data_IF_663162850842
#
_entry.id   IF_663162850842
#
_cell.length_a   1.000
_cell.length_b   1.000
_cell.length_c   1.000
_cell.angle_alpha   90.00
_cell.angle_beta   90.00
_cell.angle_gamma   90.00
#
_symmetry.space_group_name_H-M   'P 1'
#
loop_
_entity.id
_entity.type
_entity.pdbx_description
1 polymer ?
#
# COMPACT_ATOMS: atom_id res chain seq x y z
N UNK A 1 -13.00 56.91 -45.14
CA UNK A 1 -13.98 55.78 -44.50
C UNK A 1 -13.18 54.52 -44.55
N UNK A 2 -12.25 54.23 -43.75
CA UNK A 2 -12.13 52.86 -43.70
C UNK A 2 -12.26 52.07 -42.37
N UNK A 3 -13.24 51.00 -42.81
CA UNK A 3 -13.67 49.99 -41.12
C UNK A 3 -12.62 48.77 -40.99
N UNK A 4 -12.04 48.73 -39.82
CA UNK A 4 -11.29 47.68 -39.44
C UNK A 4 -12.10 46.82 -38.77
N UNK A 5 -12.55 45.80 -38.78
CA UNK A 5 -13.33 44.51 -38.56
C UNK A 5 -11.70 43.51 -37.94
N UNK A 6 -11.84 44.26 -36.58
CA UNK A 6 -11.06 43.31 -35.31
C UNK A 6 -11.43 41.94 -35.41
N UNK A 7 -11.44 40.80 -35.58
CA UNK A 7 -11.64 39.26 -35.74
C UNK A 7 -10.94 38.98 -34.08
N UNK A 8 -11.61 38.58 -33.29
CA UNK A 8 -11.23 38.56 -32.01
C UNK A 8 -11.12 36.52 -32.42
N UNK A 9 -10.12 36.16 -32.02
CA UNK A 9 -9.86 34.39 -32.32
C UNK A 9 -10.51 34.04 -30.58
N UNK A 10 -11.76 33.74 -30.33
CA UNK A 10 -12.47 33.09 -29.04
C UNK A 10 -11.19 31.48 -29.45
N UNK A 11 -10.56 31.55 -28.67
CA UNK A 11 -9.84 30.16 -28.44
C UNK A 11 -10.60 29.39 -27.41
N UNK A 12 -11.34 28.66 -27.60
CA UNK A 12 -12.42 27.63 -27.24
C UNK A 12 -11.76 27.09 -25.55
N UNK A 13 -12.69 27.85 -24.76
CA UNK A 13 -12.38 26.77 -23.69
C UNK A 13 -12.69 25.74 -23.45
N UNK A 14 -13.58 25.22 -24.13
CA UNK A 14 -14.15 23.51 -24.45
C UNK A 14 -12.72 22.74 -24.79
N UNK A 15 -11.82 23.33 -25.76
CA UNK A 15 -10.79 22.49 -25.97
C UNK A 15 -9.83 22.41 -24.76
N UNK A 16 -9.58 23.24 -24.22
CA UNK A 16 -8.43 23.14 -22.80
C UNK A 16 -9.29 22.10 -21.90
N UNK A 17 -10.41 21.93 -21.52
CA UNK A 17 -11.16 21.37 -20.34
C UNK A 17 -11.27 19.50 -20.86
N UNK A 18 -11.42 19.70 -22.51
CA UNK A 18 -10.89 17.83 -23.07
C UNK A 18 -9.62 17.52 -22.98
N UNK A 19 -8.55 18.48 -23.44
CA UNK A 19 -7.90 18.04 -23.77
C UNK A 19 -7.08 18.13 -21.53
N UNK A 20 -7.20 18.73 -20.66
CA UNK A 20 -7.09 18.80 -19.38
C UNK A 20 -7.64 17.07 -18.46
N UNK A 21 -9.01 17.06 -19.16
CA UNK A 21 -9.73 15.70 -19.17
C UNK A 21 -8.82 14.15 -19.57
N UNK A 22 -8.55 14.54 -21.04
CA UNK A 22 -7.71 13.52 -21.35
C UNK A 22 -6.36 13.19 -20.17
N UNK A 23 -5.89 13.81 -20.56
CA UNK A 23 -4.42 14.00 -19.84
C UNK A 23 -4.63 13.18 -18.22
N UNK A 24 -5.44 13.64 -18.03
CA UNK A 24 -5.79 13.70 -16.39
C UNK A 24 -6.41 11.88 -16.28
N UNK A 25 -7.02 11.26 -17.25
CA UNK A 25 -7.56 10.13 -17.32
C UNK A 25 -6.19 9.59 -17.74
N UNK A 26 -5.04 9.82 -18.54
CA UNK A 26 -4.24 8.87 -19.12
C UNK A 26 -3.45 8.59 -17.88
N UNK A 27 -3.34 9.74 -16.79
CA UNK A 27 -2.22 9.88 -15.79
C UNK A 27 -3.09 8.58 -14.56
N UNK A 28 -4.25 8.78 -14.38
CA UNK A 28 -5.33 8.24 -13.50
C UNK A 28 -4.61 6.13 -14.46
N UNK A 29 -4.78 6.35 -15.44
CA UNK A 29 -4.48 4.68 -16.38
C UNK A 29 -3.28 4.37 -16.46
N UNK A 30 -2.28 5.08 -15.90
CA UNK A 30 -0.65 4.16 -15.93
C UNK A 30 -0.42 4.20 -14.56
N UNK A 31 -1.35 3.81 -13.07
CA UNK A 31 -0.82 3.91 -12.46
C UNK A 31 -0.86 2.54 -11.82
N UNK A 32 0.12 1.04 -11.68
CA UNK A 32 0.54 0.29 -11.97
C UNK A 32 -0.42 -0.56 -10.08
N UNK A 33 -1.66 -1.23 -9.70
CA UNK A 33 -1.76 -1.48 -8.65
C UNK A 33 -0.76 -2.61 -8.39
N UNK A 34 -0.39 -2.62 -6.98
CA UNK A 34 0.50 -3.58 -6.39
C UNK A 34 0.15 -3.90 -4.49
N UNK A 35 -0.08 -5.14 -4.50
CA UNK A 35 -0.57 -5.87 -2.85
C UNK A 35 -0.02 -7.26 -3.05
N UNK A 36 0.79 -7.57 -1.94
CA UNK A 36 0.64 -9.06 -2.40
C UNK A 36 -0.32 -9.74 -1.82
N UNK A 37 -1.24 -9.27 -1.14
CA UNK A 37 -2.83 -9.51 -1.17
C UNK A 37 -3.64 -8.68 -1.59
N UNK A 38 -4.88 -8.57 -2.29
CA UNK A 38 -5.84 -7.78 -1.92
C UNK A 38 -6.07 -7.15 -0.97
N UNK A 39 -7.02 -6.15 -0.64
CA UNK A 39 -7.53 -5.44 0.39
C UNK A 39 -7.87 -6.60 1.18
N UNK A 40 -9.11 -7.45 1.01
CA UNK A 40 -9.86 -8.33 1.48
C UNK A 40 -9.16 -9.15 3.11
N UNK A 41 -7.67 -9.53 1.80
CA UNK A 41 -6.81 -10.71 2.45
C UNK A 41 -6.04 -9.76 4.04
N UNK A 42 -6.04 -8.21 3.78
CA UNK A 42 -5.11 -8.17 4.75
C UNK A 42 -6.32 -7.71 6.06
N UNK A 43 -7.92 -6.96 5.09
CA UNK A 43 -8.44 -6.92 6.59
C UNK A 43 -9.01 -8.28 7.09
N UNK A 44 -9.15 -9.39 6.43
CA UNK A 44 -8.90 -10.94 6.97
C UNK A 44 -8.29 -11.06 8.02
N UNK A 45 -6.87 -10.72 7.85
CA UNK A 45 -5.43 -10.84 9.01
C UNK A 45 -6.11 -10.42 9.86
N UNK A 46 -6.57 -9.22 10.27
CA UNK A 46 -7.06 -7.96 11.42
C UNK A 46 -7.82 -8.80 11.85
N UNK A 47 -9.15 -9.45 10.92
CA UNK A 47 -10.13 -9.81 11.55
C UNK A 47 -10.10 -11.54 12.45
N UNK A 48 -9.04 -12.51 11.67
CA UNK A 48 -8.70 -13.60 12.07
C UNK A 48 -8.13 -13.51 13.88
N UNK A 49 -7.44 -11.90 13.88
CA UNK A 49 -6.57 -11.72 15.36
C UNK A 49 -7.03 -11.09 16.20
N UNK A 50 -8.79 -10.25 15.69
CA UNK A 50 -8.88 -9.50 16.61
C UNK A 50 -9.96 -10.04 17.85
N UNK A 51 -10.87 -11.38 17.79
CA UNK A 51 -10.52 -11.23 19.34
C UNK A 51 -9.95 -12.03 20.29
N UNK A 52 -9.11 -12.98 19.20
CA UNK A 52 -8.07 -13.91 20.41
C UNK A 52 -6.44 -12.95 20.26
N UNK A 53 -6.53 -11.70 20.25
CA UNK A 53 -4.57 -11.32 20.62
C UNK A 53 -5.20 -9.81 20.28
N UNK A 54 -5.60 -9.21 19.10
CA UNK A 54 -5.91 -7.84 18.91
C UNK A 54 -6.41 -6.69 20.01
N UNK A 55 -8.15 -7.53 20.31
CA UNK A 55 -8.68 -6.77 21.32
C UNK A 55 -8.27 -6.80 23.02
N UNK A 56 -7.81 -7.65 23.32
CA UNK A 56 -6.81 -7.92 24.25
C UNK A 56 -5.36 -7.00 24.21
N UNK A 57 -4.95 -7.13 23.76
CA UNK A 57 -3.32 -6.18 23.63
C UNK A 57 -3.89 -4.93 23.43
N UNK A 58 -4.85 -4.29 23.16
CA UNK A 58 -5.79 -2.98 23.18
C UNK A 58 -6.36 -2.80 24.84
N UNK A 59 -6.70 -3.70 25.53
CA UNK A 59 -7.51 -3.95 26.92
C UNK A 59 -6.10 -3.46 27.29
N UNK A 60 -5.01 -4.46 27.37
CA UNK A 60 -4.07 -4.34 28.02
C UNK A 60 -2.84 -2.76 28.11
N UNK A 61 -3.07 -2.52 27.25
CA UNK A 61 -2.89 -1.53 27.19
C UNK A 61 -3.32 0.06 27.34
N UNK A 62 -4.37 0.07 27.75
CA UNK A 62 -5.18 1.16 27.68
C UNK A 62 -6.40 0.91 28.82
N UNK A 63 -6.56 -0.38 29.16
CA UNK A 63 -7.70 -0.26 30.12
C UNK A 63 -9.00 -0.97 29.33
N UNK A 64 -9.96 -1.20 30.40
CA UNK A 64 -11.37 -1.61 29.74
C UNK A 64 -11.91 -0.35 29.04
N UNK A 65 -12.17 -1.61 27.93
CA UNK A 65 -13.15 -0.82 26.64
C UNK A 65 -14.40 -1.06 26.16
N UNK A 66 -15.26 -0.20 25.93
CA UNK A 66 -16.43 -0.16 25.21
C UNK A 66 -16.42 -0.92 24.30
N UNK A 67 -17.45 -1.74 23.83
CA UNK A 67 -17.91 -1.97 22.80
C UNK A 67 -17.81 -0.94 21.12
N UNK A 68 -18.27 -0.01 21.43
CA UNK A 68 -18.38 1.29 20.69
C UNK A 68 -16.79 1.57 20.26
N UNK A 69 -15.82 1.47 21.63
CA UNK A 69 -14.11 1.97 21.62
C UNK A 69 -13.72 1.08 20.65
N UNK A 70 -14.17 -0.70 21.30
CA UNK A 70 -13.50 -1.42 20.45
C UNK A 70 -14.05 -1.84 18.58
N UNK A 71 -14.97 -1.15 18.37
CA UNK A 71 -15.72 -1.18 17.14
C UNK A 71 -14.95 0.10 16.36
N UNK A 72 -14.70 1.17 16.84
CA UNK A 72 -13.53 2.37 16.16
C UNK A 72 -12.06 1.73 15.81
N UNK A 73 -11.74 1.50 17.04
CA UNK A 73 -10.40 0.66 17.33
C UNK A 73 -10.25 -0.51 15.71
N UNK A 74 -11.35 -1.19 15.59
CA UNK A 74 -11.17 -2.08 14.82
C UNK A 74 -11.08 -1.26 13.29
N UNK A 75 -12.20 0.06 12.82
CA UNK A 75 -11.94 0.66 11.31
C UNK A 75 -10.68 0.99 11.48
N UNK A 76 -9.62 1.74 12.65
CA UNK A 76 -8.44 1.99 12.38
C UNK A 76 -7.16 1.10 11.92
N UNK A 77 -7.44 -0.25 12.46
CA UNK A 77 -6.75 -1.22 12.42
C UNK A 77 -6.94 -2.02 10.91
N UNK A 78 -7.82 -1.61 10.75
CA UNK A 78 -8.40 -2.36 8.69
C UNK A 78 -7.16 -0.95 8.47
N UNK A 79 -7.71 0.35 8.44
CA UNK A 79 -7.01 1.65 7.89
C UNK A 79 -5.20 1.13 8.06
N UNK A 80 -5.10 0.72 8.87
CA UNK A 80 -3.15 0.76 9.32
C UNK A 80 -2.89 -0.89 7.69
N UNK A 81 -4.18 -2.04 8.35
CA UNK A 81 -3.41 -2.99 7.21
C UNK A 81 -3.35 -2.84 5.47
N UNK A 82 -4.01 -1.39 5.59
CA UNK A 82 -3.97 -0.93 4.12
C UNK A 82 -3.36 -0.10 3.67
N UNK A 83 -2.81 0.86 4.64
CA UNK A 83 -2.02 1.99 4.87
C UNK A 83 -0.86 1.95 3.83
N UNK A 84 -0.02 0.54 3.75
CA UNK A 84 1.11 0.69 2.82
C UNK A 84 0.85 0.48 1.22
N UNK A 85 -0.27 0.63 1.25
CA UNK A 85 -0.78 0.15 -0.27
C UNK A 85 -1.35 1.49 -0.96
N UNK A 86 -1.71 2.52 -0.28
CA UNK A 86 -1.94 3.96 -0.26
C UNK A 86 -1.61 4.25 -1.53
N UNK A 87 -0.53 4.39 -1.96
CA UNK A 87 -0.07 4.88 -2.80
C UNK A 87 -0.40 4.20 -4.23
N UNK A 88 -0.68 2.92 -4.58
CA UNK A 88 -1.56 2.47 -5.59
C UNK A 88 -2.39 2.87 -6.41
N UNK A 89 -3.38 3.54 -5.33
CA UNK A 89 -4.63 4.24 -5.79
C UNK A 89 -4.75 5.43 -5.88
N UNK A 90 -5.97 6.30 -6.71
CA UNK A 90 -5.67 7.26 -7.71
C UNK A 90 -5.62 8.60 -6.59
N UNK A 91 -4.38 9.41 -6.65
CA UNK A 91 -4.06 10.09 -6.11
C UNK A 91 -3.01 10.06 -4.66
N UNK A 92 -2.41 8.48 -4.85
CA UNK A 92 -1.57 7.88 -4.02
C UNK A 92 0.00 8.10 -4.82
N UNK A 93 1.13 8.26 -3.75
CA UNK A 93 1.83 8.31 -4.39
C UNK A 93 2.61 6.68 -4.15
N UNK A 94 3.32 6.26 -5.80
CA UNK A 94 4.12 5.18 -5.40
C UNK A 94 5.78 5.49 -5.12
N UNK A 95 6.08 6.49 -4.18
CA UNK A 95 7.43 6.62 -3.66
C UNK A 95 6.95 6.28 -2.39
N UNK A 96 5.38 6.52 -1.56
CA UNK A 96 5.10 6.30 -0.46
C UNK A 96 5.17 4.79 -0.19
N UNK A 97 3.97 3.47 -1.31
CA UNK A 97 4.05 2.66 -0.92
C UNK A 97 5.27 1.98 -1.11
N UNK A 98 6.22 2.42 -1.92
CA UNK A 98 7.65 1.77 -1.82
C UNK A 98 8.31 1.52 -1.39
N UNK A 99 8.59 3.31 -0.44
CA UNK A 99 8.86 3.31 1.13
C UNK A 99 8.80 2.13 1.56
N UNK A 100 7.99 1.86 2.02
CA UNK A 100 6.62 0.98 2.83
C UNK A 100 7.10 -0.24 3.08
N UNK A 101 7.01 -0.74 1.63
CA UNK A 101 7.68 -1.78 1.11
C UNK A 101 8.91 -2.49 1.56
N UNK A 102 9.90 -1.56 0.64
CA UNK A 102 10.90 -2.13 0.41
C UNK A 102 12.10 -1.40 1.49
N UNK A 103 12.08 0.34 2.01
CA UNK A 103 12.97 0.72 2.57
C UNK A 103 12.27 0.68 4.21
N UNK A 104 13.61 0.38 5.02
CA UNK A 104 13.37 0.63 6.65
C UNK A 104 11.46 -0.02 6.49
N UNK A 105 10.86 -1.06 6.15
CA UNK A 105 9.54 -1.61 6.08
C UNK A 105 9.58 -2.15 7.62
N UNK A 106 10.37 -2.73 8.50
CA UNK A 106 10.35 -3.38 9.90
C UNK A 106 10.26 -1.94 10.83
N UNK A 107 11.46 -1.13 10.67
CA UNK A 107 11.53 0.72 11.18
C UNK A 107 10.33 1.38 11.36
N UNK A 108 9.78 1.80 10.32
CA UNK A 108 8.29 2.50 9.67
C UNK A 108 7.29 1.23 11.03
N UNK A 109 6.89 0.26 10.57
CA UNK A 109 5.92 -0.76 11.92
C UNK A 109 6.42 -0.18 13.12
N UNK A 110 7.56 -0.61 13.75
CA UNK A 110 8.22 -0.69 14.70
C UNK A 110 7.66 1.27 15.36
N UNK A 111 8.06 2.49 15.03
CA UNK A 111 7.69 3.94 15.58
C UNK A 111 6.43 3.73 15.30
N UNK A 112 5.65 3.38 14.20
CA UNK A 112 4.13 3.62 14.86
C UNK A 112 3.31 2.60 15.85
N UNK A 113 4.31 1.61 16.19
CA UNK A 113 4.01 0.78 17.20
C UNK A 113 4.21 1.66 18.27
N UNK A 114 5.45 2.21 18.62
CA UNK A 114 6.27 2.77 19.52
C UNK A 114 5.44 4.35 19.89
N UNK A 115 5.11 4.99 18.68
CA UNK A 115 4.33 6.59 18.36
C UNK A 115 3.25 6.44 18.73
N UNK A 116 2.45 5.55 19.12
CA UNK A 116 1.05 5.14 19.30
C UNK A 116 0.95 5.73 20.67
N UNK A 117 -0.16 6.88 21.08
CA UNK A 117 -0.31 7.59 22.31
C UNK A 117 -1.59 7.07 22.83
N UNK A 118 -2.52 6.66 21.82
CA UNK A 118 -4.18 6.19 22.18
C UNK A 118 -4.21 5.04 21.87
N UNK A 119 -5.82 4.67 21.86
CA UNK A 119 -6.14 3.15 21.16
C UNK A 119 -6.50 2.94 19.61
N UNK A 120 -6.78 4.38 19.73
CA UNK A 120 -7.09 4.22 17.55
C UNK A 120 -5.71 3.93 16.89
N UNK A 121 -4.61 5.06 17.49
CA UNK A 121 -3.26 4.68 16.78
C UNK A 121 -2.60 3.60 17.12
N UNK A 122 -2.88 2.95 18.33
CA UNK A 122 -2.19 1.24 18.73
C UNK A 122 -2.70 0.70 17.61
N UNK A 123 -4.22 0.63 17.34
CA UNK A 123 -4.85 -0.59 16.54
C UNK A 123 -4.59 -0.37 15.45
N UNK A 124 -4.32 0.77 15.02
CA UNK A 124 -3.75 1.44 13.84
C UNK A 124 -2.62 0.98 13.34
N UNK A 125 -1.31 0.90 14.48
CA UNK A 125 -0.06 0.26 14.03
C UNK A 125 0.15 -1.64 14.28
N UNK A 126 -1.14 -2.13 15.21
CA UNK A 126 -1.59 -3.07 14.83
C UNK A 126 -1.62 -3.60 13.82
N UNK A 127 -2.38 -2.66 13.03
CA UNK A 127 -3.37 -3.31 11.24
C UNK A 127 -1.79 -3.37 10.05
N UNK A 128 -0.86 -2.49 10.71
CA UNK A 128 0.35 -2.03 9.50
C UNK A 128 0.73 -3.65 9.99
N UNK A 129 1.03 -4.02 11.22
CA UNK A 129 1.94 -5.25 11.79
C UNK A 129 1.35 -6.32 10.52
N UNK A 130 -0.22 -5.93 10.78
CA UNK A 130 -1.01 -7.26 9.80
C UNK A 130 0.00 -7.15 8.63
N UNK A 131 -0.25 -6.31 7.86
CA UNK A 131 0.15 -5.77 6.29
C UNK A 131 1.72 -6.48 6.55
N UNK A 132 2.39 -5.88 7.23
CA UNK A 132 4.17 -6.61 6.90
C UNK A 132 3.99 -7.95 7.28
N UNK A 133 3.35 -8.49 8.35
CA UNK A 133 3.49 -10.24 8.24
C UNK A 133 2.67 -10.91 7.30
N UNK A 134 2.02 -10.21 6.50
CA UNK A 134 1.14 -11.02 5.21
C UNK A 134 2.21 -10.84 4.59
N UNK A 135 2.85 -9.43 3.82
CA UNK A 135 3.58 -9.42 2.53
C UNK A 135 4.72 -10.03 2.73
N UNK A 136 5.76 -10.23 4.02
CA UNK A 136 6.80 -10.75 3.98
C UNK A 136 6.61 -12.19 3.46
N UNK A 137 5.55 -12.91 3.79
CA UNK A 137 5.52 -14.04 3.80
C UNK A 137 4.74 -14.55 2.24
N UNK A 138 3.53 -13.64 2.00
CA UNK A 138 2.76 -13.62 0.79
C UNK A 138 3.24 -14.01 -0.55
N UNK A 139 4.28 -12.67 -0.74
CA UNK A 139 5.03 -12.81 -1.75
C UNK A 139 5.87 -13.66 -2.54
N UNK A 140 6.74 -14.16 -1.59
CA UNK A 140 7.91 -15.26 -1.52
C UNK A 140 7.41 -16.62 -1.83
N UNK A 141 6.34 -16.72 -0.88
CA UNK A 141 5.65 -17.98 -0.78
C UNK A 141 4.97 -18.43 -1.64
N UNK A 142 4.08 -17.78 -2.05
CA UNK A 142 2.82 -17.61 -3.04
C UNK A 142 3.12 -16.38 -4.37
N UNK A 143 2.53 -15.41 -4.42
CA UNK A 143 2.54 -14.56 -5.27
C UNK A 143 3.42 -14.78 -6.48
N UNK A 144 4.64 -14.69 -5.84
CA UNK A 144 5.33 -14.41 -7.02
C UNK A 144 5.67 -15.97 -7.61
N UNK A 145 5.62 -17.15 -7.14
CA UNK A 145 5.53 -18.64 -7.84
C UNK A 145 3.98 -18.55 -8.70
N UNK A 146 2.91 -18.34 -7.97
CA UNK A 146 1.64 -18.20 -8.59
C UNK A 146 1.55 -17.25 -9.87
N UNK A 147 2.02 -16.39 -10.31
CA UNK A 147 1.81 -15.43 -11.23
C UNK A 147 2.67 -16.04 -12.90
N UNK A 148 4.12 -16.89 -12.83
CA UNK A 148 4.80 -17.58 -13.79
C UNK A 148 4.11 -19.17 -14.23
N UNK A 149 3.12 -19.89 -12.98
CA UNK A 149 2.26 -20.42 -12.86
C UNK A 149 1.15 -20.39 -13.69
N UNK A 150 0.70 -19.26 -13.66
CA UNK A 150 -0.66 -18.93 -14.50
C UNK A 150 -0.43 -18.24 -15.51
N UNK A 151 0.93 -17.77 -15.60
CA UNK A 151 1.20 -17.09 -16.82
C UNK A 151 2.30 -17.44 -17.52
N UNK A 152 2.29 -18.33 -18.58
CA UNK A 152 3.56 -19.02 -19.11
C UNK A 152 4.38 -18.07 -20.13
N UNK A 153 3.81 -16.72 -19.90
CA UNK A 153 4.87 -15.78 -20.92
C UNK A 153 5.64 -15.01 -20.28
N UNK A 154 5.21 -14.95 -19.07
CA UNK A 154 6.14 -14.53 -17.48
C UNK A 154 7.06 -15.45 -17.26
N UNK A 155 6.70 -16.48 -16.93
CA UNK A 155 7.50 -17.85 -16.81
C UNK A 155 8.57 -18.13 -17.94
N UNK A 156 8.80 -17.97 -19.33
CA UNK A 156 9.39 -17.83 -20.07
C UNK A 156 10.44 -17.26 -20.51
N UNK A 157 9.90 -15.11 -19.51
CA UNK A 157 10.72 -14.57 -19.09
C UNK A 157 11.40 -14.29 -18.15
N UNK A 158 11.28 -14.98 -17.12
CA UNK A 158 11.61 -14.48 -15.27
C UNK A 158 11.63 -15.70 -14.84
N UNK A 159 11.93 -16.79 -15.50
CA UNK A 159 11.34 -18.32 -14.58
C UNK A 159 10.54 -18.34 -14.39
N UNK A 160 10.52 -19.29 -12.42
CA UNK A 160 9.71 -20.10 -11.84
C UNK A 160 9.05 -18.74 -10.92
N UNK A 161 9.79 -17.60 -10.47
CA UNK A 161 9.53 -16.60 -10.05
C UNK A 161 9.22 -15.39 -10.56
N UNK A 162 8.88 -14.57 -10.11
CA UNK A 162 8.34 -13.38 -10.59
C UNK A 162 8.11 -12.30 -9.55
N UNK A 163 9.15 -11.47 -9.17
CA UNK A 163 8.62 -10.20 -8.46
C UNK A 163 7.44 -9.28 -8.98
N UNK A 164 7.10 -8.25 -8.70
CA UNK A 164 6.37 -7.36 -8.78
C UNK A 164 6.43 -6.71 -9.78
N UNK A 165 7.75 -6.33 -9.66
CA UNK A 165 8.68 -5.84 -11.38
C UNK A 165 8.60 -6.23 -12.35
N UNK A 166 8.41 -7.06 -12.35
CA UNK A 166 8.31 -8.32 -13.69
C UNK A 166 7.36 -8.33 -14.58
N UNK A 167 6.24 -8.46 -13.65
CA UNK A 167 4.32 -8.42 -14.26
C UNK A 167 3.58 -7.67 -13.88
N UNK A 168 3.45 -6.32 -13.15
CA UNK A 168 2.50 -5.50 -11.95
C UNK A 168 1.25 -6.25 -12.18
N UNK A 169 0.79 -6.29 -13.94
CA UNK A 169 -0.59 -6.59 -13.91
C UNK A 169 -0.95 -7.46 -13.59
N UNK A 170 -0.31 -9.13 -13.81
CA UNK A 170 -0.82 -10.21 -13.57
C UNK A 170 -0.47 -10.38 -12.53
N UNK A 171 0.60 -9.65 -11.38
CA UNK A 171 0.58 -9.99 -9.84
C UNK A 171 -0.99 -9.56 -9.22
N UNK A 172 -1.43 -8.51 -9.83
CA UNK A 172 -2.75 -7.78 -9.37
C UNK A 172 -3.83 -8.44 -9.45
N UNK A 173 -3.95 -9.30 -10.72
CA UNK A 173 -4.82 -10.05 -11.47
C UNK A 173 -5.28 -11.44 -10.57
N UNK A 174 -3.91 -12.13 -9.91
CA UNK A 174 -3.59 -13.40 -9.10
C UNK A 174 -4.02 -12.92 -7.62
N UNK A 175 -3.83 -11.73 -6.80
CA UNK A 175 -4.30 -11.39 -5.64
C UNK A 175 -5.61 -11.15 -5.55
N UNK A 176 -6.22 -10.73 -6.64
CA UNK A 176 -7.68 -9.41 -7.01
C UNK A 176 -8.52 -11.48 -7.36
N UNK A 177 -8.30 -11.99 -7.91
CA UNK A 177 -8.73 -13.34 -7.97
C UNK A 177 -8.76 -14.33 -7.00
N UNK A 178 -7.68 -14.57 -6.18
CA UNK A 178 -7.83 -15.20 -4.33
C UNK A 178 -8.73 -14.31 -4.15
N UNK A 179 -8.40 -13.22 -3.22
CA UNK A 179 -9.99 -12.14 -2.49
C UNK A 179 -11.38 -12.43 -2.65
N UNK A 180 -11.69 -12.84 -4.42
CA UNK A 180 -12.49 -13.05 -4.83
C UNK A 180 -13.23 -14.39 -4.22
N UNK A 181 -12.32 -15.40 -4.35
CA UNK A 181 -12.54 -17.01 -4.34
C UNK A 181 -12.92 -16.86 -2.41
N UNK A 182 -12.08 -16.11 -1.98
CA UNK A 182 -12.11 -16.50 -0.14
C UNK A 182 -13.17 -15.60 0.36
N UNK A 183 -13.65 -14.74 -0.54
CA UNK A 183 -15.03 -13.94 -0.40
C UNK A 183 -16.27 -15.25 -0.31
N UNK A 184 -16.28 -15.65 -1.75
CA UNK A 184 -17.21 -16.81 -2.46
C UNK A 184 -17.06 -18.03 -1.08
N UNK A 185 -16.15 -18.56 -0.92
CA UNK A 185 -16.25 -19.51 -0.07
C UNK A 185 -16.69 -18.64 1.67
N UNK A 186 -17.07 -17.72 1.97
CA UNK A 186 -16.99 -17.54 3.64
C UNK A 186 -15.73 -17.44 4.33
N UNK A 187 -14.29 -17.11 3.77
CA UNK A 187 -13.46 -17.75 4.62
C UNK A 187 -13.00 -16.51 5.20
N UNK A 188 -14.00 -14.97 4.92
CA UNK A 188 -13.86 -13.86 5.23
C UNK A 188 -14.79 -13.85 6.24
N UNK A 189 -14.61 -13.30 8.03
CA UNK A 189 -16.08 -12.66 8.26
C UNK A 189 -17.08 -11.86 7.85
N UNK A 190 -18.20 -12.35 6.89
CA UNK A 190 -18.76 -11.46 5.97
C UNK A 190 -19.61 -10.98 6.37
N UNK A 191 -20.11 -11.24 8.12
CA UNK A 191 -21.14 -10.19 8.67
C UNK A 191 -19.91 -9.53 9.71
N UNK A 192 -18.86 -9.20 9.67
CA UNK A 192 -18.13 -7.91 10.24
C UNK A 192 -17.81 -7.53 9.66
N UNK A 193 -17.39 -7.71 8.14
CA UNK A 193 -17.23 -6.68 6.71
C UNK A 193 -18.21 -6.13 6.36
N UNK A 194 -19.52 -7.18 6.20
CA UNK A 194 -21.13 -6.09 6.13
C UNK A 194 -21.50 -5.18 6.65
N UNK A 195 -21.15 -5.06 8.01
CA UNK A 195 -21.15 -4.53 9.16
C UNK A 195 -20.35 -3.11 9.28
N UNK A 196 -19.13 -3.00 8.10
CA UNK A 196 -18.21 -1.87 8.66
C UNK A 196 -17.53 -2.27 7.32
N UNK A 197 -17.96 -2.26 6.29
CA UNK A 197 -16.88 -1.46 4.71
C UNK A 197 -16.25 -0.62 4.95
N UNK A 198 -15.08 -0.01 5.82
CA UNK A 198 -14.38 1.01 5.35
C UNK A 198 -13.13 1.07 6.29
N UNK A 199 -12.28 2.20 6.65
CA UNK A 199 -11.37 2.30 7.26
C UNK A 199 -10.99 3.26 7.98
N UNK A 200 -10.59 3.37 8.51
CA UNK A 200 -9.76 4.81 9.63
C UNK A 200 -8.32 5.23 9.26
N UNK A 201 -8.07 6.16 9.07
CA UNK A 201 -6.34 6.45 9.01
C UNK A 201 -6.39 7.44 10.58
N UNK A 202 -5.00 6.76 11.40
CA UNK A 202 -4.40 7.11 12.01
C UNK A 202 -3.25 8.19 11.61
N UNK A 203 -3.77 9.26 10.71
CA UNK A 203 -2.87 10.35 10.08
C UNK A 203 -1.76 11.05 11.02
N UNK A 204 -2.12 11.86 12.03
CA UNK A 204 -1.08 12.34 13.06
C UNK A 204 0.06 11.41 13.44
N UNK A 205 -0.07 10.39 13.94
CA UNK A 205 0.62 8.72 14.17
C UNK A 205 1.98 8.57 12.44
N UNK A 206 1.11 8.40 11.57
CA UNK A 206 1.51 8.46 10.21
C UNK A 206 2.60 9.60 9.76
N UNK A 207 2.08 10.56 9.99
CA UNK A 207 3.02 11.92 10.05
C UNK A 207 3.85 11.88 10.63
N UNK A 208 4.14 11.10 12.30
CA UNK A 208 5.35 11.50 12.77
C UNK A 208 6.28 10.37 12.44
N UNK A 209 5.59 9.02 12.06
CA UNK A 209 6.55 7.87 11.77
C UNK A 209 6.58 8.07 10.52
N UNK A 210 6.37 8.78 9.58
CA UNK A 210 6.99 8.57 8.37
C UNK A 210 8.31 9.92 8.56
N UNK A 211 8.32 10.80 9.29
CA UNK A 211 9.24 11.85 9.20
C UNK A 211 10.44 10.48 10.70
N UNK A 212 10.25 10.42 11.41
CA UNK A 212 10.97 9.40 12.35
C UNK A 212 11.83 8.32 11.48
N UNK A 213 11.37 7.67 10.53
CA UNK A 213 11.34 6.69 9.81
C UNK A 213 12.41 7.18 8.63
N UNK A 214 12.17 7.93 7.61
CA UNK A 214 12.25 8.87 6.54
C UNK A 214 13.33 10.26 6.70
N UNK A 215 13.06 10.34 7.74
CA UNK A 215 13.70 11.54 7.49
C UNK A 215 12.52 12.97 6.86
N UNK A 216 11.85 12.68 6.03
CA UNK A 216 10.64 13.50 5.30
C UNK A 216 9.27 13.89 6.15
N UNK A 217 9.05 14.62 5.49
CA UNK A 217 7.36 14.93 5.92
C UNK A 217 6.84 14.15 5.28
N UNK A 218 5.28 13.75 5.55
CA UNK A 218 4.35 12.97 4.93
C UNK A 218 3.99 13.88 3.37
N UNK A 219 3.86 15.11 3.86
CA UNK A 219 3.51 15.99 2.45
C UNK A 219 4.52 15.32 1.26
N UNK A 220 6.16 15.66 1.52
CA UNK A 220 7.06 15.51 0.34
C UNK A 220 6.71 14.17 0.00
N UNK A 221 6.29 13.04 0.49
CA UNK A 221 6.20 11.85 0.13
C UNK A 221 4.66 11.28 -0.52
N UNK A 222 3.60 12.02 -0.27
CA UNK A 222 1.96 12.11 -0.40
C UNK A 222 2.12 12.90 -0.72
N UNK A 223 1.52 14.22 -1.85
CA UNK A 223 1.28 15.23 -1.95
C UNK A 223 -0.19 16.03 -1.00
N UNK A 224 -1.04 15.29 -1.67
CA UNK A 224 -2.18 15.23 -1.06
C UNK A 224 -2.67 14.23 -0.25
N UNK A 225 -2.38 14.06 1.11
CA UNK A 225 -3.07 12.86 2.28
C UNK A 225 -4.48 12.85 2.21
N UNK A 226 -4.91 13.82 2.43
CA UNK A 226 -7.11 13.75 2.57
C UNK A 226 -7.62 13.52 1.35
N UNK A 227 -6.95 13.77 0.25
CA UNK A 227 -7.41 13.23 -1.44
C UNK A 227 -6.99 11.33 -1.09
N UNK A 228 -6.08 11.29 -1.49
CA UNK A 228 -5.20 10.09 -1.51
C UNK A 228 -6.25 8.83 -0.24
N UNK A 229 -6.04 9.56 0.74
CA UNK A 229 -6.88 8.55 1.84
C UNK A 229 -8.42 8.39 1.28
N UNK A 230 -8.97 9.57 0.66
CA UNK A 230 -10.20 9.57 0.39
C UNK A 230 -10.47 9.02 -0.48
N UNK A 231 -9.86 8.72 -1.59
CA UNK A 231 -10.02 7.92 -2.58
C UNK A 231 -9.82 6.35 -2.65
N UNK A 232 -8.81 6.20 -2.02
CA UNK A 232 -8.67 4.99 -1.71
C UNK A 232 -9.94 4.29 -0.77
N UNK A 233 -10.45 5.10 0.37
CA UNK A 233 -11.56 4.68 1.09
C UNK A 233 -12.90 4.42 0.24
N UNK A 234 -12.46 5.20 -0.98
CA UNK A 234 -14.16 4.99 -2.16
C UNK A 234 -13.75 3.68 -3.09
N UNK A 235 -12.58 3.10 -3.34
CA UNK A 235 -11.89 2.18 -3.62
C UNK A 235 -12.55 1.08 -3.18
N UNK A 236 -12.33 0.91 -1.72
CA UNK A 236 -12.42 -0.24 -1.31
C UNK A 236 -13.72 -0.27 -0.48
N UNK A 237 -14.44 0.90 -0.45
CA UNK A 237 -16.08 0.97 0.12
C UNK A 237 -17.11 1.08 -1.23
N UNK A 238 -16.49 1.06 -2.53
CA UNK A 238 -17.36 1.03 -3.46
C UNK A 238 -16.91 0.22 -4.42
N UNK A 239 -16.07 0.44 -4.98
CA UNK A 239 -15.33 -0.05 -6.57
C UNK A 239 -15.12 -1.17 -6.02
N UNK A 240 -14.08 -1.97 -4.80
CA UNK A 240 -14.09 -3.05 -4.64
C UNK A 240 -15.23 -4.04 -4.74
N UNK A 241 -16.42 -3.24 -3.83
CA UNK A 241 -17.84 -4.09 -4.33
C UNK A 241 -18.29 -4.46 -5.37
N UNK A 242 -18.35 -3.35 -6.04
CA UNK A 242 -19.01 -3.34 -7.76
C UNK A 242 -18.23 -4.25 -9.01
N UNK A 243 -16.86 -4.62 -8.34
CA UNK A 243 -16.07 -5.30 -9.65
C UNK A 243 -16.80 -6.99 -9.07
N UNK A 244 -16.56 -7.01 -7.53
CA UNK A 244 -17.36 -8.20 -7.12
C UNK A 244 -18.82 -9.10 -7.91
N UNK A 245 -19.60 -7.79 -7.90
CA UNK A 245 -21.18 -7.83 -8.39
C UNK A 245 -20.45 -7.91 -10.03
N UNK A 246 -19.78 -7.59 -10.86
CA UNK A 246 -19.39 -7.69 -12.16
C UNK A 246 -19.05 -9.04 -12.46
N UNK A 247 -18.08 -8.99 -11.59
CA UNK A 247 -17.32 -11.18 -11.37
C UNK A 247 -18.40 -11.88 -11.57
N UNK A 248 -19.34 -11.68 -10.39
CA UNK A 248 -20.24 -12.80 -10.80
C UNK A 248 -20.84 -12.77 -11.96
N UNK A 249 -21.86 -11.58 -12.13
CA UNK A 249 -22.35 -11.43 -13.41
C UNK A 249 -21.74 -12.09 -14.63
N UNK A 250 -20.14 -11.49 -14.75
CA UNK A 250 -19.45 -12.33 -15.94
C UNK A 250 -19.19 -13.87 -15.98
N UNK A 251 -18.76 -14.09 -14.63
CA UNK A 251 -18.20 -15.59 -14.74
C UNK A 251 -18.79 -16.32 -13.27
N UNK A 252 -19.98 -15.93 -13.37
CA UNK A 252 -20.58 -17.15 -12.79
C UNK A 252 -20.30 -18.37 -12.73
N UNK A 253 -20.76 -19.14 -13.71
CA UNK A 253 -19.93 -20.72 -13.63
C UNK A 253 -18.97 -20.94 -13.73
N UNK A 254 -17.85 -20.32 -13.59
CA UNK A 254 -16.45 -20.24 -13.26
C UNK A 254 -16.26 -20.66 -11.82
N UNK A 255 -16.64 -19.64 -11.26
CA UNK A 255 -16.96 -19.01 -9.79
C UNK A 255 -17.53 -20.41 -9.33
N UNK A 256 -18.96 -20.47 -9.50
CA UNK A 256 -19.93 -22.08 -8.94
C UNK A 256 -18.88 -23.23 -9.29
N UNK A 257 -18.42 -23.59 -10.32
CA UNK A 257 -17.45 -24.57 -10.41
C UNK A 257 -16.05 -24.72 -9.13
N UNK A 258 -15.72 -23.56 -9.00
CA UNK A 258 -14.49 -23.17 -8.29
C UNK A 258 -15.01 -23.38 -6.90
N UNK A 259 -16.13 -23.02 -6.50
CA UNK A 259 -16.81 -23.04 -5.11
C UNK A 259 -17.95 -23.81 -5.46
N UNK A 260 -17.96 -24.65 -5.30
CA UNK A 260 -19.64 -25.11 -4.93
C UNK A 260 -20.37 -24.79 -4.27
N UNK A 261 -21.52 -24.37 -4.01
CA UNK A 261 -22.82 -23.52 -3.27
C UNK A 261 -22.90 -22.17 -2.74
N UNK A 262 -21.74 -21.45 -3.71
CA UNK A 262 -21.72 -20.32 -3.67
C UNK A 262 -22.97 -19.48 -4.35
N UNK A 263 -23.42 -18.56 -3.46
CA UNK A 263 -24.70 -17.82 -4.04
C UNK A 263 -24.31 -15.99 -4.28
N UNK A 264 -25.04 -15.58 -5.07
CA UNK A 264 -24.92 -14.83 -5.25
C UNK A 264 -24.74 -13.43 -3.73
N UNK A 265 -25.61 -13.77 -3.11
CA UNK A 265 -25.97 -12.42 -1.90
C UNK A 265 -24.63 -12.96 -1.44
N UNK A 266 -23.53 -14.16 -1.06
CA UNK A 266 -22.19 -14.45 -0.53
C UNK A 266 -21.39 -14.06 -1.23
N UNK A 267 -21.02 -13.61 -2.04
CA UNK A 267 -20.05 -13.79 -3.48
C UNK A 267 -20.09 -11.98 -3.50
N UNK A 268 -21.61 -10.90 -3.34
CA UNK A 268 -21.86 -10.09 -3.95
C UNK A 268 -22.16 -9.10 -2.82
N UNK A 269 -21.07 -8.12 -1.86
CA UNK A 269 -21.62 -7.30 -1.10
C UNK A 269 -21.26 -6.22 -1.88
N UNK A 270 -22.18 -4.94 -1.14
CA UNK A 270 -22.47 -3.84 -2.00
C UNK A 270 -23.10 -3.11 -0.53
N UNK A 271 -22.24 -1.90 -0.15
CA UNK A 271 -22.56 -0.87 0.79
C UNK A 271 -23.81 0.18 0.02
N UNK A 272 -24.62 0.59 0.57
CA UNK A 272 -25.58 1.40 -0.19
C UNK A 272 -25.04 2.51 0.34
N UNK A 273 -25.27 4.00 -0.66
CA UNK A 273 -25.07 4.88 -0.06
C UNK A 273 -24.92 5.83 1.25
N UNK A 274 -26.27 5.21 1.91
CA UNK A 274 -26.75 5.74 2.65
C UNK A 274 -25.59 5.08 4.05
N UNK A 275 -25.31 3.98 4.05
CA UNK A 275 -24.97 3.15 4.90
C UNK A 275 -23.53 3.67 4.69
N UNK A 276 -22.73 3.98 3.80
CA UNK A 276 -21.56 4.33 3.79
C UNK A 276 -21.43 6.41 4.20
N UNK A 277 -22.61 7.17 4.29
CA UNK A 277 -22.38 7.86 4.73
C UNK A 277 -22.92 7.85 6.40
N UNK A 278 -23.43 7.03 6.81
CA UNK A 278 -24.31 6.47 8.49
C UNK A 278 -23.04 6.25 8.61
N UNK A 279 -21.93 5.45 7.69
CA UNK A 279 -20.39 4.72 8.80
C UNK A 279 -19.80 6.15 9.18
N UNK A 280 -19.05 6.56 7.72
CA UNK A 280 -18.12 7.58 7.38
C UNK A 280 -18.08 9.13 7.76
N UNK A 281 -19.70 9.18 7.94
CA UNK A 281 -20.07 10.70 8.97
C UNK A 281 -20.70 11.80 7.89
N UNK A 282 -21.24 12.70 8.03
CA UNK A 282 -21.26 13.98 6.84
C UNK A 282 -20.14 14.93 6.40
N UNK A 283 -19.48 14.91 7.48
CA UNK A 283 -17.96 15.81 7.40
C UNK A 283 -16.99 15.07 6.58
N UNK A 284 -17.07 14.17 6.02
CA UNK A 284 -15.95 13.70 5.07
C UNK A 284 -15.77 14.54 3.35
N UNK A 285 -14.96 15.32 3.10
CA UNK A 285 -14.96 16.02 1.94
C UNK A 285 -15.75 14.86 0.80
N UNK A 286 -16.97 14.82 0.45
CA UNK A 286 -17.65 14.50 -1.07
C UNK A 286 -16.43 14.81 -2.41
N UNK A 287 -16.57 13.60 -2.68
CA UNK A 287 -15.71 13.77 -4.23
C UNK A 287 -16.51 14.49 -4.78
N UNK A 288 -15.22 15.22 -4.77
CA UNK A 288 -15.97 16.61 -6.35
C UNK A 288 -16.49 15.93 -7.79
N UNK A 289 -17.46 16.95 -7.83
CA UNK A 289 -17.86 16.52 -9.28
C UNK A 289 -17.20 15.31 -10.22
N UNK A 290 -15.60 16.04 -10.49
CA UNK A 290 -14.44 14.97 -11.09
C UNK A 290 -14.37 13.43 -10.68
N UNK A 291 -14.13 13.66 -9.31
CA UNK A 291 -14.35 12.20 -9.19
C UNK A 291 -15.72 11.14 -9.18
N UNK A 292 -16.77 12.05 -8.71
CA UNK A 292 -17.91 10.76 -9.52
C UNK A 292 -18.00 10.89 -10.95
N UNK A 293 -17.04 11.70 -11.95
CA UNK A 293 -17.46 11.43 -13.47
C UNK A 293 -16.19 10.44 -13.83
N UNK A 294 -14.85 10.62 -12.76
CA UNK A 294 -13.54 9.26 -13.03
C UNK A 294 -14.76 8.23 -12.03
N UNK A 295 -15.54 7.78 -11.68
CA UNK A 295 -15.50 6.83 -11.22
C UNK A 295 -16.73 6.17 -11.66
N UNK A 296 -17.66 6.94 -12.94
CA UNK A 296 -18.63 6.64 -13.29
C UNK A 296 -17.69 6.03 -14.91
N UNK A 297 -16.80 7.07 -15.27
CA UNK A 297 -16.52 6.51 -16.31
C UNK A 297 -15.56 5.01 -16.43
N UNK A 298 -14.79 4.72 -14.99
CA UNK A 298 -14.43 3.44 -14.72
C UNK A 298 -15.62 2.14 -14.57
N UNK A 299 -16.60 2.44 -14.78
CA UNK A 299 -17.68 1.41 -14.50
C UNK A 299 -18.18 1.61 -15.71
N UNK A 300 -17.70 2.79 -16.95
CA UNK A 300 -18.46 2.30 -17.98
C UNK A 300 -17.41 1.80 -19.20
N UNK A 301 -16.06 2.26 -18.89
CA UNK A 301 -15.05 1.43 -19.57
C UNK A 301 -14.92 0.20 -19.88
N UNK A 302 -14.28 -0.55 -21.00
CA UNK A 302 -14.55 -1.70 -20.99
C UNK A 302 -13.13 -2.08 -19.78
N UNK A 303 -13.26 -3.45 -19.31
CA UNK A 303 -11.99 -4.17 -18.71
C UNK A 303 -10.68 -4.35 -19.86
N UNK A 304 -10.19 -3.31 -20.90
CA UNK A 304 -8.92 -3.58 -21.79
C UNK A 304 -8.26 -2.03 -21.47
N UNK A 305 -6.43 -2.65 -22.01
CA UNK A 305 -5.55 -1.85 -21.25
C UNK A 305 -5.29 -1.49 -19.69
N UNK A 306 -5.69 -0.40 -19.48
CA UNK A 306 -4.83 -0.36 -17.84
C UNK A 306 -6.17 -0.96 -16.87
N UNK A 307 -7.80 -1.19 -17.66
CA UNK A 307 -7.99 -2.03 -16.73
C UNK A 307 -7.98 -3.19 -16.21
N UNK A 308 -7.32 -3.58 -17.16
CA UNK A 308 -7.95 -5.19 -17.55
C UNK A 308 -7.07 -6.16 -16.46
N UNK A 309 -5.99 -5.47 -15.40
CA UNK A 309 -5.64 -6.02 -14.06
C UNK A 309 -6.79 -6.68 -13.25
N UNK A 310 -8.24 -5.97 -13.08
CA UNK A 310 -9.39 -5.92 -12.60
C UNK A 310 -10.38 -7.00 -13.05
N UNK A 311 -10.29 -7.60 -14.10
CA UNK A 311 -10.34 -8.56 -14.71
C UNK A 311 -10.20 -10.20 -14.27
N UNK A 312 -11.24 -10.41 -13.46
CA UNK A 312 -11.48 -12.13 -12.50
C UNK A 312 -11.05 -13.01 -13.78
N UNK A 313 -9.85 -13.74 -13.20
CA UNK A 313 -9.37 -14.79 -14.13
C UNK A 313 -8.80 -15.75 -12.63
N UNK A 314 -9.96 -17.08 -12.86
CA UNK A 314 -10.07 -17.83 -12.33
C UNK A 314 -8.52 -18.93 -11.84
N UNK A 315 -8.31 -18.80 -10.61
CA UNK A 315 -7.08 -19.32 -10.03
C UNK A 315 -6.91 -21.13 -10.56
N UNK A 316 -5.94 -21.57 -10.67
CA UNK A 316 -5.83 -23.25 -10.59
C UNK A 316 -5.66 -23.38 -9.48
N UNK A 317 -6.44 -25.19 -9.23
CA UNK A 317 -6.31 -25.45 -7.57
C UNK A 317 -4.88 -25.69 -7.37
N UNK A 318 -3.76 -25.44 -7.37
CA UNK A 318 -2.50 -25.21 -7.18
C UNK A 318 -2.34 -24.03 -6.97
N UNK A 319 -2.21 -23.44 -7.77
CA UNK A 319 -2.27 -21.83 -7.46
C UNK A 319 -3.37 -21.16 -5.98
N UNK A 320 -4.34 -22.05 -5.95
CA UNK A 320 -5.12 -21.80 -4.87
C UNK A 320 -4.57 -21.99 -3.79
N UNK A 321 -4.48 -23.19 -3.55
CA UNK A 321 -3.94 -24.04 -2.47
C UNK A 321 -2.32 -23.19 -2.29
N UNK A 322 -1.42 -23.12 -2.58
CA UNK A 322 -0.43 -22.18 -2.60
C UNK A 322 -0.94 -21.07 -1.88
N UNK A 323 -1.85 -20.22 -2.32
CA UNK A 323 -2.00 -18.70 -1.74
C UNK A 323 -2.50 -18.64 -0.56
N UNK A 324 -3.71 -20.00 0.06
CA UNK A 324 -4.26 -20.19 1.16
C UNK A 324 -2.53 -20.92 1.90
N UNK A 325 -2.03 -21.58 1.93
CA UNK A 325 -1.18 -21.95 2.72
C UNK A 325 -0.47 -21.01 2.80
N UNK A 326 0.09 -19.63 2.69
CA UNK A 326 0.75 -18.69 2.44
C UNK A 326 -0.11 -17.59 3.51
N UNK A 327 -1.62 -17.64 3.35
CA UNK A 327 -2.50 -16.92 4.42
C UNK A 327 -1.95 -17.34 5.58
N UNK A 328 -2.22 -18.81 5.31
CA UNK A 328 -2.32 -19.99 7.08
C UNK A 328 -0.49 -19.47 7.73
N UNK A 329 0.54 -19.47 6.97
CA UNK A 329 1.78 -18.79 7.23
C UNK A 329 1.88 -17.54 7.72
N UNK A 330 1.15 -16.96 6.87
CA UNK A 330 1.01 -15.34 7.65
C UNK A 330 0.20 -14.92 8.67
N UNK A 331 -0.68 -15.79 8.94
CA UNK A 331 -1.36 -15.96 10.46
C UNK A 331 -0.94 -16.46 11.50
N UNK A 332 0.04 -17.39 11.65
CA UNK A 332 0.90 -18.22 12.24
C UNK A 332 1.84 -16.89 12.61
N UNK A 333 2.74 -16.25 11.89
CA UNK A 333 3.85 -15.49 12.04
C UNK A 333 2.74 -13.77 12.79
N UNK A 334 2.12 -13.54 12.11
CA UNK A 334 1.33 -12.24 12.49
C UNK A 334 1.12 -12.42 14.02
N UNK A 335 0.06 -13.68 14.32
CA UNK A 335 -0.22 -13.72 15.79
C UNK A 335 1.05 -14.76 16.88
N UNK A 336 1.98 -14.46 16.36
CA UNK A 336 3.54 -14.68 16.97
C UNK A 336 4.24 -13.37 17.29
N UNK A 337 4.04 -12.22 16.38
CA UNK A 337 4.55 -11.46 16.41
C UNK A 337 3.90 -10.04 17.35
N UNK A 338 2.04 -10.71 17.60
CA UNK A 338 1.60 -10.31 18.72
C UNK A 338 1.43 -10.26 20.06
N UNK A 339 1.90 -11.34 20.29
CA UNK A 339 2.07 -11.75 21.47
C UNK A 339 3.60 -11.65 21.56
N UNK A 340 4.14 -11.45 20.92
CA UNK A 340 5.90 -10.78 21.22
C UNK A 340 5.54 -9.46 21.67
N UNK A 341 4.58 -8.79 21.32
CA UNK A 341 3.87 -7.39 21.69
C UNK A 341 4.35 -7.38 23.29
N UNK A 342 3.26 -8.63 23.75
CA UNK A 342 3.04 -8.51 25.52
C UNK A 342 4.23 -9.09 26.30
N UNK A 343 5.39 -9.04 26.03
CA UNK A 343 6.72 -8.93 26.49
C UNK A 343 7.37 -7.76 26.23
N UNK A 344 7.40 -6.96 25.35
CA UNK A 344 7.63 -5.48 24.89
C UNK A 344 8.25 -5.05 23.52
N UNK A 345 8.92 -4.22 23.72
CA UNK A 345 8.60 -3.67 22.35
C UNK A 345 9.32 -4.91 21.13
N UNK A 346 8.71 -4.77 20.22
CA UNK A 346 9.40 -5.53 18.97
C UNK A 346 10.72 -4.45 18.53
N UNK A 347 11.14 -5.83 17.77
CA UNK A 347 12.15 -5.73 17.03
C UNK A 347 12.21 -6.00 15.24
N UNK A 348 11.99 -6.04 14.88
CA UNK A 348 11.04 -6.70 13.02
C UNK A 348 12.48 -5.76 11.95
N UNK A 349 12.68 -6.92 11.80
CA UNK A 349 13.78 -6.84 10.00
C UNK A 349 13.01 -6.09 9.68
N UNK A 350 13.68 -5.49 8.61
CA UNK A 350 13.84 -4.48 7.58
C UNK A 350 14.16 -5.82 6.08
N UNK A 351 12.62 -5.55 6.05
CA UNK A 351 12.53 -6.75 4.91
C UNK A 351 12.05 -6.09 3.57
N UNK A 352 12.70 -6.48 2.54
CA UNK A 352 11.94 -6.21 0.79
C UNK A 352 10.84 -7.20 1.13
N UNK A 353 9.35 -6.82 1.18
CA UNK A 353 8.20 -7.50 1.02
C UNK A 353 7.91 -8.50 -0.08
N UNK A 354 8.34 -8.37 -1.42
CA UNK A 354 8.61 -8.96 -2.56
C UNK A 354 9.72 -10.31 -2.20
N UNK A 355 10.79 -9.83 -1.69
CA UNK A 355 12.14 -11.12 -1.86
C UNK A 355 11.88 -11.56 -0.34
N UNK A 356 10.51 -11.32 0.60
CA UNK A 356 10.74 -11.28 1.70
C UNK A 356 12.38 -11.91 2.82
N UNK A 357 12.85 -10.79 2.35
CA UNK A 357 14.52 -11.03 3.12
C UNK A 357 14.97 -9.62 3.07
N UNK A 358 16.13 -9.12 3.79
CA UNK A 358 16.68 -7.50 3.92
C UNK A 358 16.82 -7.15 1.76
N UNK A 359 16.79 -5.56 2.02
CA UNK A 359 16.79 -5.65 0.20
C UNK A 359 18.84 -5.45 0.54
N UNK A 360 18.66 -6.02 -0.63
CA UNK A 360 20.29 -6.00 -1.19
C UNK A 360 20.17 -5.66 -2.53
N UNK A 361 20.78 -4.11 -2.96
CA UNK A 361 21.16 -3.39 -3.73
C UNK A 361 21.28 -4.77 -5.30
N UNK A 362 20.82 -4.40 -6.22
CA UNK A 362 20.60 -5.52 -7.21
C UNK A 362 19.78 -6.48 -7.34
N UNK A 363 18.81 -7.01 -6.38
CA UNK A 363 18.33 -8.04 -6.62
C UNK A 363 16.76 -8.04 -6.58
N UNK A 364 16.30 -6.58 -6.54
CA UNK A 364 15.01 -6.50 -6.38
C UNK A 364 14.94 -4.66 -6.86
N UNK A 365 14.71 -4.65 -8.39
CA UNK A 365 14.54 -3.30 -9.01
C UNK A 365 14.20 -2.05 -8.39
N UNK A 366 12.43 -2.12 -8.08
CA UNK A 366 11.92 -1.29 -7.29
C UNK A 366 12.63 -0.73 -6.16
N UNK A 367 12.87 -1.94 -5.15
CA UNK A 367 14.18 -1.18 -4.17
C UNK A 367 14.98 -0.38 -4.43
N UNK A 368 15.95 -1.16 -5.47
CA UNK A 368 17.03 -0.20 -5.85
C UNK A 368 16.73 1.24 -5.94
N UNK A 369 15.58 1.73 -7.13
CA UNK A 369 14.62 2.69 -7.62
C UNK A 369 14.25 3.60 -6.35
N UNK A 370 13.69 2.98 -5.49
CA UNK A 370 12.89 3.34 -4.16
C UNK A 370 14.20 3.91 -3.48
N UNK A 371 15.38 3.40 -2.89
CA UNK A 371 16.57 3.69 -2.42
C UNK A 371 17.48 5.05 -2.65
N UNK A 372 17.27 4.86 -4.32
CA UNK A 372 17.79 5.91 -4.84
C UNK A 372 16.90 7.39 -4.69
N UNK A 373 15.83 7.13 -5.05
CA UNK A 373 14.57 8.23 -5.01
C UNK A 373 14.65 8.85 -3.82
N UNK A 374 14.66 8.09 -2.45
CA UNK A 374 14.76 8.27 -1.26
C UNK A 374 16.12 9.37 -0.84
N UNK A 375 17.52 8.83 -1.38
CA UNK A 375 18.65 9.29 -1.32
C UNK A 375 18.25 10.98 -2.00
N UNK A 376 18.07 10.93 -3.35
CA UNK A 376 17.73 11.97 -3.57
C UNK A 376 16.73 13.39 -3.04
N UNK A 377 15.57 12.70 -2.61
CA UNK A 377 14.83 13.65 -1.96
C UNK A 377 15.35 14.19 -0.81
N UNK A 378 15.97 13.63 -0.06
CA UNK A 378 17.16 13.26 1.00
C UNK A 378 17.56 14.83 0.88
N UNK A 379 18.80 14.79 -0.04
CA UNK A 379 19.62 15.83 -0.72
C UNK A 379 19.14 17.10 -0.82
N UNK A 380 17.90 16.94 -1.78
CA UNK A 380 17.03 18.10 -2.22
C UNK A 380 16.62 18.70 -0.86
N UNK A 381 16.33 18.40 0.64
CA UNK A 381 16.30 18.91 1.33
C UNK A 381 17.25 18.97 2.47
N UNK A 382 18.73 19.40 2.39
CA UNK A 382 19.90 19.29 2.38
C UNK A 382 19.93 18.06 3.92
N UNK A 383 19.47 16.91 3.36
CA UNK A 383 19.72 16.16 4.43
C UNK A 383 19.13 16.64 6.35
N UNK A 384 18.37 17.30 5.74
CA UNK A 384 17.86 17.94 7.26
C UNK A 384 16.51 16.98 8.35
N UNK A 385 16.69 16.96 9.67
CA UNK A 385 16.14 16.01 10.16
C UNK A 385 16.43 14.95 9.53
N UNK A 386 17.35 13.88 9.07
CA UNK A 386 17.58 12.96 8.73
C UNK A 386 17.98 12.03 10.06
N UNK A 387 17.44 10.61 10.09
CA UNK A 387 17.73 9.89 11.35
C UNK A 387 19.37 8.98 11.33
N UNK A 388 20.11 9.15 11.99
CA UNK A 388 21.69 8.52 12.01
C UNK A 388 21.68 6.99 11.12
N UNK A 389 20.42 6.03 11.70
CA UNK A 389 20.01 4.54 11.48
C UNK A 389 20.02 4.65 9.75
N UNK A 390 18.87 5.82 9.61
CA UNK A 390 18.96 5.89 7.90
C UNK A 390 20.13 6.21 6.95
N UNK A 391 21.41 7.02 7.45
CA UNK A 391 21.92 7.59 7.24
C UNK A 391 23.11 6.06 7.12
N UNK A 392 23.33 5.32 7.85
CA UNK A 392 23.82 3.99 8.02
C UNK A 392 23.30 2.67 7.06
N UNK A 393 22.25 2.77 7.20
CA UNK A 393 21.45 1.94 6.30
C UNK A 393 22.13 2.33 4.65
N UNK A 394 21.40 3.76 4.03
CA UNK A 394 22.10 4.36 2.77
C UNK A 394 23.39 3.71 2.44
N UNK A 395 24.12 4.41 3.76
CA UNK A 395 25.87 3.53 2.91
C UNK A 395 25.62 2.21 2.72
N UNK A 396 25.22 0.78 3.45
CA UNK A 396 25.29 -0.18 3.72
C UNK A 396 24.74 -0.49 2.31
N UNK A 397 23.41 -0.30 2.27
CA UNK A 397 22.99 -0.49 0.79
C UNK A 397 23.72 -0.30 -0.70
N UNK A 398 23.89 1.23 -0.28
CA UNK A 398 24.92 1.76 -2.14
C UNK A 398 26.26 0.61 -1.71
N UNK A 399 26.99 0.82 -0.24
CA UNK A 399 28.24 0.07 -0.31
C UNK A 399 28.10 -1.19 -1.41
N UNK A 400 26.80 -2.30 -1.51
CA UNK A 400 26.91 -3.40 -2.41
C UNK A 400 27.01 -3.34 -3.76
N UNK A 401 27.82 -3.72 -4.43
CA UNK A 401 28.13 -3.92 -5.65
C UNK A 401 26.56 -4.65 -6.55
N UNK A 402 26.77 -3.77 -7.71
CA UNK A 402 25.57 -4.39 -8.22
C UNK A 402 26.02 -4.98 -9.11
N UNK A 403 25.28 -6.13 -9.75
CA UNK A 403 25.66 -7.29 -10.64
C UNK A 403 26.13 -6.80 -11.67
N UNK A 404 26.62 -7.60 -12.35
CA UNK A 404 27.87 -7.56 -13.65
C UNK A 404 26.50 -7.64 -15.03
N UNK A 405 25.18 -7.49 -15.02
CA UNK A 405 24.06 -7.63 -15.67
C UNK A 405 22.99 -6.46 -15.27
N UNK A 406 23.47 -5.81 -13.87
CA UNK A 406 22.54 -4.87 -13.52
C UNK A 406 23.31 -3.39 -14.41
N UNK A 407 21.93 -3.41 -15.62
CA UNK A 407 22.81 -1.40 -15.63
C UNK A 407 22.25 -0.55 -15.05
N UNK A 408 22.86 -0.07 -14.52
CA UNK A 408 22.37 1.85 -14.54
C UNK A 408 22.78 3.13 -15.09
N UNK A 409 21.82 3.72 -15.52
CA UNK A 409 22.46 5.03 -16.46
C UNK A 409 23.49 5.63 -15.91
N UNK A 410 24.86 6.21 -16.29
CA UNK A 410 25.79 6.73 -15.75
C UNK A 410 25.57 7.99 -15.15
N UNK A 411 24.28 8.74 -15.66
CA UNK A 411 23.90 9.62 -14.98
C UNK A 411 23.22 9.72 -13.35
N UNK A 412 22.34 8.09 -13.21
CA UNK A 412 22.12 7.94 -12.26
C UNK A 412 22.92 7.80 -11.17
N UNK A 413 24.28 6.89 -11.76
CA UNK A 413 25.27 6.49 -10.48
C UNK A 413 25.76 7.50 -10.24
N UNK A 414 26.51 8.78 -10.92
CA UNK A 414 26.67 9.50 -11.05
C UNK A 414 26.13 11.03 -9.36
N UNK A 415 24.73 10.92 -9.63
CA UNK A 415 23.82 11.62 -8.98
C UNK A 415 23.84 10.54 -7.36
N UNK A 416 23.95 9.28 -7.17
CA UNK A 416 23.95 8.92 -5.72
C UNK A 416 25.16 9.11 -5.61
N UNK A 417 26.29 9.04 -6.23
CA UNK A 417 27.58 9.45 -6.09
C UNK A 417 27.99 10.26 -5.27
N UNK A 418 27.64 11.78 -6.05
CA UNK A 418 27.07 13.09 -5.49
C UNK A 418 26.11 13.17 -3.83
N UNK A 419 25.06 12.65 -4.06
CA UNK A 419 23.99 12.49 -3.40
C UNK A 419 24.98 11.90 -1.67
N UNK A 420 25.27 10.73 -1.74
CA UNK A 420 25.78 10.10 -0.25
C UNK A 420 27.28 11.21 -0.34
N UNK A 421 27.88 11.34 -0.77
CA UNK A 421 29.00 12.18 -0.49
C UNK A 421 28.70 13.68 0.08
N UNK A 422 27.44 14.12 -0.15
CA UNK A 422 27.05 15.28 0.47
C UNK A 422 26.36 14.52 1.62
N UNK A 423 25.31 14.09 2.08
CA UNK A 423 24.57 13.44 3.29
C UNK A 423 26.06 12.73 4.46
N UNK A 424 27.63 12.42 3.89
CA UNK A 424 28.30 12.02 4.67
C UNK A 424 28.84 13.21 4.73
N UNK A 425 29.12 14.43 4.34
CA UNK A 425 29.74 15.62 4.64
C UNK A 425 28.56 16.29 5.74
N UNK A 426 27.43 16.46 5.55
CA UNK A 426 26.60 17.25 6.45
C UNK A 426 26.83 16.14 7.91
N UNK A 427 26.21 14.79 7.52
CA UNK A 427 26.41 13.99 8.92
C UNK A 427 27.95 14.73 10.01
N UNK A 428 28.85 14.54 8.84
CA UNK A 428 30.65 14.96 9.76
C UNK A 428 30.19 16.22 10.69
N UNK A 429 29.01 17.06 9.98
CA UNK A 429 29.63 18.58 10.38
C UNK A 429 28.50 19.08 11.29
N UNK A 430 27.50 17.75 11.54
CA UNK A 430 26.36 17.70 12.79
C UNK A 430 27.24 17.42 13.47
N UNK A 431 28.02 16.28 14.03
CA UNK A 431 28.60 15.36 14.59
C UNK A 431 29.86 16.71 15.24
N UNK A 432 30.53 17.04 15.02
CA UNK A 432 31.35 18.23 15.00
C UNK A 432 30.64 19.29 16.13
N UNK A 433 29.43 19.96 15.26
CA UNK A 433 28.40 20.73 16.06
C UNK A 433 28.11 20.66 17.32
N UNK A 434 27.75 19.09 17.31
CA UNK A 434 27.53 18.69 18.27
C UNK A 434 28.21 17.84 19.56
N UNK A 435 29.36 18.08 19.78
CA UNK A 435 30.53 17.63 20.13
C UNK A 435 30.96 19.00 20.98
N UNK A 436 30.77 19.37 20.11
CA UNK A 436 31.03 21.20 20.67
C UNK A 436 30.54 21.95 21.71
N UNK A 437 29.28 21.73 21.34
CA UNK A 437 28.18 21.81 22.78
C UNK A 437 28.23 21.44 23.87
N UNK A 438 28.56 20.13 23.86
CA UNK A 438 28.74 19.85 25.39
C UNK A 438 30.34 19.82 25.94
N UNK A 439 31.41 20.41 24.90
CA UNK A 439 32.59 20.79 25.54
C UNK A 439 32.48 22.42 26.11
N UNK A 440 31.50 23.08 25.97
CA UNK A 440 31.48 23.95 26.18
C UNK A 440 30.24 24.28 26.93
N UNK A 441 29.59 23.65 28.55
CA UNK A 441 28.92 23.56 29.07
C UNK A 441 30.08 23.55 30.61
N UNK A 442 30.69 24.53 31.43
CA UNK A 442 31.17 24.81 32.71
C UNK A 442 30.92 24.00 33.56
#
# INVERSE_FOLDING_TARGET
MSLFHSRRHGCSIRGRAFVGALVLTAAVLTAPSASAYSVLTHEGMVDAMWQPEIAPLLQQRFGPLTSKQLAEARAYAYGGSLIQDLGYYPFGSRLFTDLMHYVRAGDFVESLLAGATHVNEYAFALGALAHYNSDCAGHPLAVNRVVPMMYPKVRAKVGPDALYVDSPARHVMVEFAFDVLQVARGAYVAQAYHDRIGFEVAKPLLERSVRATYGLELGDVLPNVDLAIGTYRRAVGTTIPELTRIAWRDKRDDIEKATPGVTAEKFVFVLSPADYDRQFGKNYRKPGLFSRILAFALKILPKIGPLRPLAFEPLTPEADALLAESVAASRVRYRATLRSLRSGPLRLPNTDFDTGRPPVRGVNRLADETYADLLHRLAGHEFAGVPPELCRELNAFFAHALPTNASLSRSRARRIESDLRAMNSEALTRSASAGRRHAGSP
#
